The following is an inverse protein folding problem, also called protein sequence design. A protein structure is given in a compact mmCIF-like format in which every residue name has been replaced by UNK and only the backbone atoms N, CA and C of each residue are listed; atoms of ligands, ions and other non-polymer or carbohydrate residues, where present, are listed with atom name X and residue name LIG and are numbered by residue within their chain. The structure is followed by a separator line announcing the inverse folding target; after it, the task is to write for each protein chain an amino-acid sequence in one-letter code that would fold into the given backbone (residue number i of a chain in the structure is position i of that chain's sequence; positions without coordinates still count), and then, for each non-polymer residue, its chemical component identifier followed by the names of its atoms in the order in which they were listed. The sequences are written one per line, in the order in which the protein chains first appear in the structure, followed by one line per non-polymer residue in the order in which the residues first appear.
data_IF_899298749012
#
_entry.id   IF_899298749012
#
_cell.length_a   1.000
_cell.length_b   1.000
_cell.length_c   1.000
_cell.angle_alpha   90.00
_cell.angle_beta   90.00
_cell.angle_gamma   90.00
#
_symmetry.space_group_name_H-M   'P 1'
#
loop_
_entity.id
_entity.type
_entity.pdbx_description
1 polymer ?
#
# COMPACT_ATOMS: atom_id res chain seq x y z
N UNK A 1 23.48 -1.23 -4.20
CA UNK A 1 23.21 0.06 -5.24
C UNK A 1 22.05 0.38 -5.86
N UNK A 2 21.70 2.02 -6.37
CA UNK A 2 20.60 1.84 -7.10
C UNK A 2 20.95 2.29 -8.40
N UNK A 3 21.32 1.19 -9.55
CA UNK A 3 21.30 1.25 -10.82
C UNK A 3 20.30 2.11 -11.81
N UNK A 4 19.03 1.78 -10.97
CA UNK A 4 17.84 2.07 -11.96
C UNK A 4 17.16 3.84 -11.80
N UNK A 5 17.50 4.57 -12.48
CA UNK A 5 17.47 5.49 -12.47
C UNK A 5 16.32 6.16 -13.13
N UNK A 6 15.62 7.22 -12.67
CA UNK A 6 13.91 7.98 -13.16
C UNK A 6 14.48 8.96 -13.85
N UNK A 7 14.53 9.12 -15.29
CA UNK A 7 14.88 10.01 -16.04
C UNK A 7 13.71 11.41 -15.85
N UNK A 8 13.12 11.72 -15.83
CA UNK A 8 12.10 12.17 -15.54
C UNK A 8 12.43 13.36 -14.21
N UNK A 9 12.85 12.39 -12.99
CA UNK A 9 13.25 13.11 -11.66
C UNK A 9 14.35 12.67 -11.45
N UNK A 10 14.77 12.10 -11.66
CA UNK A 10 16.38 11.61 -10.86
C UNK A 10 16.52 10.19 -10.23
N UNK A 11 15.25 10.15 -9.27
CA UNK A 11 15.21 9.53 -8.23
C UNK A 11 16.11 8.11 -8.90
N UNK A 12 16.43 7.70 -7.94
CA UNK A 12 17.24 5.91 -8.82
C UNK A 12 16.81 5.01 -6.99
N UNK A 13 16.59 3.62 -7.82
CA UNK A 13 15.94 2.28 -7.18
C UNK A 13 17.04 1.47 -7.63
N UNK A 14 17.04 0.85 -6.30
CA UNK A 14 17.81 -0.83 -6.38
C UNK A 14 16.92 -1.94 -7.37
N UNK A 15 15.77 -1.86 -7.28
CA UNK A 15 14.88 -2.52 -8.05
C UNK A 15 14.32 -2.07 -9.44
N UNK A 16 14.43 -2.37 -10.74
CA UNK A 16 13.63 -2.07 -12.26
C UNK A 16 12.07 -1.91 -11.92
N UNK A 17 11.83 -3.24 -11.04
CA UNK A 17 10.12 -3.19 -10.65
C UNK A 17 9.85 -2.18 -9.76
N UNK A 18 10.55 -1.50 -9.07
CA UNK A 18 10.37 0.12 -8.27
C UNK A 18 10.23 1.02 -9.12
N UNK A 19 11.29 1.28 -10.01
CA UNK A 19 11.72 2.33 -10.89
C UNK A 19 10.01 2.51 -11.68
N UNK A 20 9.67 1.07 -12.12
CA UNK A 20 8.63 0.88 -13.25
C UNK A 20 7.49 1.55 -12.27
N UNK A 21 7.19 1.06 -11.49
CA UNK A 21 5.67 0.85 -10.22
C UNK A 21 6.17 2.38 -10.44
N UNK A 22 7.55 3.45 -9.68
CA UNK A 22 7.19 4.49 -9.73
C UNK A 22 7.10 5.72 -10.91
N UNK A 23 7.26 5.52 -11.84
CA UNK A 23 6.75 5.67 -13.20
C UNK A 23 5.27 6.21 -13.48
N UNK A 24 4.30 5.20 -12.70
CA UNK A 24 3.13 5.85 -12.92
C UNK A 24 2.52 7.23 -11.42
N UNK A 25 3.78 7.27 -10.62
CA UNK A 25 3.43 8.23 -10.28
C UNK A 25 3.26 9.58 -11.06
N UNK A 26 4.17 9.63 -12.25
CA UNK A 26 4.31 10.69 -13.14
C UNK A 26 3.11 10.79 -14.10
N UNK A 27 2.81 9.57 -14.81
CA UNK A 27 1.68 9.72 -15.56
C UNK A 27 0.18 9.48 -14.85
N UNK A 28 0.17 9.52 -13.70
CA UNK A 28 -1.39 9.52 -12.96
C UNK A 28 -1.88 8.29 -13.50
N UNK A 29 -1.39 7.35 -14.46
CA UNK A 29 -2.24 6.12 -14.62
C UNK A 29 -2.76 5.14 -13.36
N UNK A 30 -3.79 4.66 -13.29
CA UNK A 30 -4.56 4.02 -12.66
C UNK A 30 -4.80 2.63 -13.11
N UNK A 31 -3.89 1.53 -13.49
CA UNK A 31 -4.34 0.42 -13.78
C UNK A 31 -5.27 -1.07 -13.20
N UNK A 32 -5.40 -0.74 -11.54
CA UNK A 32 -6.13 -0.97 -11.20
C UNK A 32 -7.13 -0.48 -10.79
N UNK A 33 -8.15 -0.88 -11.24
CA UNK A 33 -10.44 -0.06 -11.32
C UNK A 33 -10.82 -1.30 -9.94
N UNK A 34 -11.35 -0.46 -9.02
CA UNK A 34 -12.92 -0.77 -8.36
C UNK A 34 -13.59 -1.17 -9.21
N UNK A 35 -14.40 -2.16 -9.55
CA UNK A 35 -15.52 -2.74 -10.09
C UNK A 35 -16.50 -2.13 -9.51
N UNK A 36 -16.94 -2.25 -7.98
CA UNK A 36 -17.73 -1.80 -7.31
C UNK A 36 -18.03 -0.19 -6.68
N UNK A 37 -16.73 0.75 -6.87
CA UNK A 37 -17.27 2.27 -6.60
C UNK A 37 -16.16 2.72 -7.88
N UNK A 38 -15.77 2.10 -8.64
CA UNK A 38 -15.14 2.90 -10.21
C UNK A 38 -13.81 3.34 -9.54
N UNK A 39 -13.37 3.86 -8.28
CA UNK A 39 -12.04 4.20 -8.02
C UNK A 39 -10.95 3.71 -8.32
N UNK A 40 -9.82 4.25 -8.93
CA UNK A 40 -8.40 4.01 -9.68
C UNK A 40 -7.12 3.83 -9.01
N UNK A 41 -6.53 2.51 -8.81
CA UNK A 41 -4.99 2.71 -7.48
C UNK A 41 -3.77 2.84 -8.78
N UNK A 42 -2.97 3.35 -8.22
CA UNK A 42 -1.66 3.15 -8.97
C UNK A 42 -0.91 1.76 -8.93
N UNK A 43 -0.98 0.78 -7.92
CA UNK A 43 -0.55 -0.14 -6.89
C UNK A 43 -1.65 -1.15 -6.39
N UNK A 44 -0.86 -2.06 -7.06
CA UNK A 44 -2.34 -3.35 -6.69
C UNK A 44 -2.04 -4.02 -5.46
N UNK A 45 -1.50 -3.50 -4.44
CA UNK A 45 -1.53 -3.46 -2.72
C UNK A 45 -2.39 -2.78 -2.09
N UNK A 46 -2.38 -1.28 -2.53
CA UNK A 46 -3.20 -0.29 -2.35
C UNK A 46 -4.65 -0.82 -3.15
N UNK A 47 -4.66 -1.25 -4.37
CA UNK A 47 -6.50 -1.40 -4.55
C UNK A 47 -6.68 -2.81 -3.86
N UNK A 48 -5.97 -4.12 -3.10
CA UNK A 48 -6.66 -4.96 -2.14
C UNK A 48 -7.39 -4.23 -1.12
N UNK A 49 -6.22 -3.40 -0.74
CA UNK A 49 -6.77 -3.44 0.90
C UNK A 49 -7.41 -2.57 0.68
N UNK A 50 -8.19 -1.24 -0.74
CA UNK A 50 -9.52 -0.83 -0.57
C UNK A 50 -10.13 -1.68 -0.64
N UNK A 51 -10.51 -3.39 -1.24
CA UNK A 51 -11.43 -3.96 -1.56
C UNK A 51 -12.11 -4.28 -0.10
N UNK A 52 -11.47 -4.35 0.79
CA UNK A 52 -11.85 -4.50 2.40
C UNK A 52 -12.56 -4.19 2.77
N UNK A 53 -12.52 -2.66 2.62
CA UNK A 53 -13.10 -1.32 2.78
C UNK A 53 -14.87 -1.53 2.35
N UNK A 54 -15.34 -2.25 1.36
CA UNK A 54 -16.55 -2.83 0.78
C UNK A 54 -16.86 -4.42 1.64
N UNK A 55 -16.23 -5.59 1.83
CA UNK A 55 -15.97 -6.11 2.70
C UNK A 55 -16.23 -6.17 4.10
N UNK A 56 -15.49 -5.44 4.59
CA UNK A 56 -15.42 -5.02 5.93
C UNK A 56 -14.06 -6.01 6.87
N UNK A 57 -13.33 -6.67 5.97
CA UNK A 57 -12.56 -7.79 6.10
C UNK A 57 -11.26 -6.77 7.12
N UNK A 58 -11.05 -7.38 8.39
CA UNK A 58 -9.95 -6.75 9.15
C UNK A 58 -9.03 -8.02 9.36
N UNK A 59 -7.72 -8.70 8.41
CA UNK A 59 -7.38 -9.77 9.10
C UNK A 59 -6.59 -9.55 9.73
N UNK A 60 -5.88 -8.24 10.51
CA UNK A 60 -4.78 -8.09 11.32
C UNK A 60 -5.49 -7.72 13.18
N UNK A 61 -5.94 -8.75 13.99
CA UNK A 61 -6.53 -8.70 15.09
C UNK A 61 -5.66 -8.34 16.14
N UNK A 62 -6.03 -7.19 16.65
CA UNK A 62 -5.21 -7.75 18.16
C UNK A 62 -5.30 -8.45 19.47
N UNK A 63 -4.47 -9.38 19.72
CA UNK A 63 -5.27 -10.22 20.73
C UNK A 63 -5.22 -9.61 22.18
N UNK A 64 -4.45 -8.27 22.12
CA UNK A 64 -4.18 -7.85 23.69
C UNK A 64 -5.64 -7.05 23.54
N UNK A 65 -6.52 -6.19 22.47
CA UNK A 65 -7.56 -5.88 22.58
C UNK A 65 -9.11 -5.86 21.86
N UNK A 66 -8.45 -6.70 21.11
CA UNK A 66 -9.61 -6.96 20.76
C UNK A 66 -9.88 -5.92 18.89
N UNK A 67 -8.79 -4.70 18.83
CA UNK A 67 -8.78 -4.42 17.47
C UNK A 67 -8.65 -4.65 16.51
N UNK A 68 -9.22 -4.67 15.44
CA UNK A 68 -9.16 -5.50 13.75
C UNK A 68 -8.57 -4.04 13.00
N UNK A 69 -7.47 -4.39 12.21
CA UNK A 69 -7.35 -3.38 11.13
C UNK A 69 -7.24 -4.29 9.75
N UNK A 70 -7.77 -3.33 8.54
CA UNK A 70 -7.58 -3.58 7.25
C UNK A 70 -6.14 -3.50 6.55
N UNK A 71 -5.38 -2.65 7.03
CA UNK A 71 -3.56 -2.40 7.43
C UNK A 71 -2.87 -3.25 8.12
N UNK A 72 -1.79 -4.00 7.34
CA UNK A 72 -0.39 -4.54 8.86
C UNK A 72 0.05 -3.16 9.38
N UNK A 73 0.28 -2.16 8.30
CA UNK A 73 1.27 -1.25 8.98
C UNK A 73 0.64 -0.91 10.02
N UNK A 74 -0.72 -0.14 10.59
CA UNK A 74 -1.50 0.11 11.42
C UNK A 74 -2.18 -0.77 12.28
N UNK A 75 -1.58 -1.73 12.16
CA UNK A 75 -1.64 -2.77 13.14
C UNK A 75 -0.30 -3.10 13.94
N UNK A 76 1.09 -3.11 13.08
CA UNK A 76 2.52 -3.02 13.80
C UNK A 76 2.32 -1.63 14.44
N UNK A 77 1.95 -0.44 13.73
CA UNK A 77 1.99 0.78 14.58
C UNK A 77 1.26 0.80 16.28
N UNK A 78 0.04 0.49 15.84
CA UNK A 78 -0.94 -0.08 17.03
C UNK A 78 -0.08 -0.71 17.96
N UNK A 79 0.21 -2.10 17.51
CA UNK A 79 1.18 -2.94 18.76
C UNK A 79 1.81 -1.78 19.51
N UNK A 80 2.66 -1.20 19.05
CA UNK A 80 3.35 -0.44 20.21
C UNK A 80 2.99 0.32 21.15
N UNK A 81 1.48 0.11 21.23
CA UNK A 81 1.08 1.26 22.20
C UNK A 81 0.68 0.30 23.43
N UNK A 82 0.99 -1.20 23.09
CA UNK A 82 1.21 -1.85 24.16
C UNK A 82 2.50 -2.80 24.83
N UNK A 83 3.57 -2.34 24.09
CA UNK A 83 4.46 -2.94 24.36
C UNK A 83 5.32 -1.69 24.49
N UNK A 84 5.18 -0.23 24.86
CA UNK A 84 5.24 0.60 25.26
C UNK A 84 6.58 1.09 24.36
N UNK A 85 6.90 0.99 23.39
CA UNK A 85 7.91 1.53 22.21
C UNK A 85 7.04 2.45 21.59
#
# INVERSE_FOLDING_TARGET
EKPYKCKQCGKAFARHGHLKMHKITHTGEKPYKCNQCGKGFAYHRTFQVHKRTHTGEKPYECEQCGKAFAYQNYFQVHKRIHTGE
#
